data_IF_434823150340
#
_entry.id   IF_434823150340
#
_cell.length_a   1.000
_cell.length_b   1.000
_cell.length_c   1.000
_cell.angle_alpha   90.00
_cell.angle_beta   90.00
_cell.angle_gamma   90.00
#
_symmetry.space_group_name_H-M   'P 1'
#
loop_
_entity.id
_entity.type
_entity.pdbx_description
1 polymer ?
#
# COMPACT_ATOMS: atom_id res chain seq x y z
N UNK A 1 -15.42 53.05 -7.77
CA UNK A 1 -16.34 52.84 -8.90
C UNK A 1 -15.04 51.52 -9.17
N UNK A 2 -15.03 49.99 -10.13
CA UNK A 2 -16.33 49.31 -10.09
C UNK A 2 -15.77 48.32 -10.02
N UNK A 3 -16.50 47.39 -9.00
CA UNK A 3 -15.63 45.93 -8.89
C UNK A 3 -16.78 45.09 -10.13
N UNK A 4 -16.43 44.47 -10.83
CA UNK A 4 -17.41 43.20 -11.08
C UNK A 4 -17.49 42.09 -11.17
N UNK A 5 -18.13 41.68 -10.45
CA UNK A 5 -18.99 40.73 -10.08
C UNK A 5 -19.58 39.75 -10.79
N UNK A 6 -18.74 38.76 -11.50
CA UNK A 6 -19.75 37.68 -12.54
C UNK A 6 -20.49 36.85 -11.74
N UNK A 7 -22.14 36.83 -11.31
CA UNK A 7 -22.77 35.67 -10.43
C UNK A 7 -23.16 34.32 -11.49
N UNK A 8 -22.89 33.02 -11.13
CA UNK A 8 -23.39 32.23 -11.60
C UNK A 8 -24.68 32.23 -11.12
N UNK A 9 -26.00 31.50 -11.52
CA UNK A 9 -27.42 31.12 -11.22
C UNK A 9 -27.53 30.38 -10.14
N UNK A 10 -26.71 29.66 -9.80
CA UNK A 10 -26.64 28.16 -8.74
C UNK A 10 -26.35 28.48 -7.26
N UNK A 11 -25.95 29.75 -6.72
CA UNK A 11 -25.62 30.01 -5.57
C UNK A 11 -25.11 28.78 -4.32
N UNK A 12 -24.11 28.02 -4.83
CA UNK A 12 -23.31 27.16 -4.04
C UNK A 12 -21.78 27.56 -4.48
N UNK A 13 -21.24 28.26 -3.56
CA UNK A 13 -19.72 28.98 -2.66
C UNK A 13 -19.39 27.10 -2.64
N UNK A 14 -18.32 26.84 -3.29
CA UNK A 14 -17.69 25.79 -3.44
C UNK A 14 -16.80 26.07 -2.29
N UNK A 15 -16.77 26.28 -0.91
CA UNK A 15 -16.13 26.11 -0.17
C UNK A 15 -15.03 25.28 0.33
N UNK A 16 -14.02 25.38 -0.07
CA UNK A 16 -13.16 24.44 0.56
C UNK A 16 -13.06 24.05 1.78
N UNK A 17 -13.33 23.14 2.28
CA UNK A 17 -12.99 22.49 3.65
C UNK A 17 -11.71 22.65 4.24
N UNK A 18 -11.53 23.45 4.77
CA UNK A 18 -9.88 23.51 5.65
C UNK A 18 -10.02 22.32 6.30
N UNK A 19 -8.70 21.75 5.48
CA UNK A 19 -8.47 20.61 6.43
C UNK A 19 -8.29 20.72 7.86
N UNK A 20 -9.10 20.09 8.83
CA UNK A 20 -9.08 20.50 10.34
C UNK A 20 -7.25 20.40 10.52
N UNK A 21 -7.12 21.26 11.01
CA UNK A 21 -5.61 21.29 11.94
C UNK A 21 -5.93 20.00 13.12
N UNK A 22 -4.85 18.95 12.60
CA UNK A 22 -5.17 17.79 14.32
C UNK A 22 -4.61 18.47 15.14
N UNK A 23 -5.45 18.05 16.32
CA UNK A 23 -4.70 18.40 17.88
C UNK A 23 -3.75 17.10 18.54
N UNK A 24 -2.59 17.85 18.59
CA UNK A 24 -1.32 17.09 18.86
C UNK A 24 -1.51 17.81 20.59
N UNK A 25 -1.08 17.21 21.58
CA UNK A 25 -1.00 17.81 22.99
C UNK A 25 0.05 18.23 22.74
N UNK A 26 0.38 19.74 23.39
CA UNK A 26 1.14 20.60 23.59
C UNK A 26 2.60 20.25 24.46
N UNK A 27 3.39 19.27 23.73
CA UNK A 27 4.72 19.37 24.04
C UNK A 27 5.44 18.51 22.41
N UNK A 28 6.50 19.16 22.57
CA UNK A 28 7.30 18.76 21.56
C UNK A 28 7.65 17.41 21.07
N UNK A 29 6.56 16.86 20.74
CA UNK A 29 6.81 15.35 20.08
C UNK A 29 7.82 15.37 19.13
N UNK A 30 9.25 14.94 18.88
CA UNK A 30 9.71 15.28 18.10
C UNK A 30 9.57 14.26 16.71
N UNK A 31 9.80 14.83 15.44
CA UNK A 31 9.02 13.79 14.09
C UNK A 31 9.74 12.37 14.01
N UNK A 32 10.97 12.42 15.16
CA UNK A 32 11.04 10.82 14.87
C UNK A 32 9.85 9.84 15.79
N UNK A 33 9.12 10.61 16.77
CA UNK A 33 8.33 9.67 17.54
C UNK A 33 6.80 9.74 16.24
N UNK A 34 6.54 10.56 15.94
CA UNK A 34 5.41 11.21 14.67
C UNK A 34 5.61 9.95 13.26
N UNK A 35 7.44 9.68 13.26
CA UNK A 35 7.39 8.58 12.04
C UNK A 35 7.07 7.23 12.40
N UNK A 36 6.49 6.62 14.04
CA UNK A 36 6.24 5.11 14.31
C UNK A 36 5.59 4.59 13.71
N UNK A 37 5.38 3.60 13.24
CA UNK A 37 4.76 2.46 12.45
C UNK A 37 3.30 2.33 13.97
N UNK A 38 1.93 2.04 13.41
CA UNK A 38 1.06 1.68 14.17
C UNK A 38 1.82 0.35 15.49
N UNK A 39 2.29 -0.40 14.52
CA UNK A 39 2.49 -1.87 15.11
C UNK A 39 4.36 -2.13 14.81
N UNK A 40 5.31 -2.49 15.88
CA UNK A 40 6.61 -2.39 15.34
C UNK A 40 6.79 -3.68 15.20
N UNK A 41 7.82 -3.99 14.01
CA UNK A 41 8.34 -5.18 13.64
C UNK A 41 9.18 -6.29 14.53
N UNK A 42 8.57 -7.38 14.74
CA UNK A 42 9.64 -7.83 15.21
C UNK A 42 11.00 -8.11 14.74
N UNK A 43 11.87 -8.30 15.61
CA UNK A 43 13.19 -8.36 15.60
C UNK A 43 13.57 -9.28 14.14
N UNK A 44 14.32 -8.56 13.21
CA UNK A 44 14.69 -9.71 12.09
C UNK A 44 15.48 -10.94 12.17
N UNK A 45 15.14 -11.92 11.56
CA UNK A 45 15.49 -13.18 11.84
C UNK A 45 16.69 -13.80 10.49
N UNK A 46 18.00 -13.38 10.28
CA UNK A 46 18.68 -13.83 9.16
C UNK A 46 18.77 -15.07 8.51
N UNK A 47 18.02 -15.97 9.63
CA UNK A 47 18.16 -17.30 9.07
C UNK A 47 16.60 -17.93 8.56
N UNK A 48 15.88 -17.05 8.85
CA UNK A 48 14.27 -17.01 8.54
C UNK A 48 13.83 -17.41 7.06
N UNK A 49 13.32 -17.88 6.14
CA UNK A 49 12.86 -18.07 5.12
C UNK A 49 12.72 -16.68 4.30
N UNK A 50 13.13 -16.13 3.21
CA UNK A 50 12.71 -15.33 3.13
C UNK A 50 12.86 -13.89 3.70
N UNK A 51 13.88 -13.38 4.84
CA UNK A 51 13.86 -12.17 5.32
C UNK A 51 14.81 -11.45 4.59
N UNK A 52 14.86 -10.08 4.93
CA UNK A 52 14.94 -9.02 3.78
C UNK A 52 14.80 -9.02 2.52
N UNK A 53 13.85 -9.54 2.13
CA UNK A 53 13.05 -9.88 0.87
C UNK A 53 13.98 -11.06 -0.26
N UNK A 54 15.04 -11.39 0.22
CA UNK A 54 15.95 -12.60 -0.67
C UNK A 54 15.00 -13.58 -0.91
N UNK A 55 15.70 -14.31 -1.96
CA UNK A 55 14.77 -15.91 -2.25
C UNK A 55 14.84 -16.67 -0.87
N UNK A 56 13.99 -17.06 -0.89
CA UNK A 56 13.42 -17.82 -0.02
C UNK A 56 13.38 -19.44 -0.88
N UNK A 57 14.05 -20.61 -0.13
CA UNK A 57 14.00 -21.60 -1.02
C UNK A 57 14.04 -22.70 0.76
N UNK A 58 13.31 -23.97 0.14
CA UNK A 58 13.10 -24.93 1.21
C UNK A 58 13.72 -26.49 0.30
N UNK A 59 14.46 -26.96 1.53
CA UNK A 59 14.28 -28.76 0.97
C UNK A 59 13.00 -29.33 1.21
N UNK A 60 12.15 -29.73 0.16
CA UNK A 60 11.62 -30.56 0.36
C UNK A 60 10.92 -32.31 0.53
N UNK A 61 10.49 -32.63 0.88
CA UNK A 61 9.90 -34.08 0.72
C UNK A 61 9.35 -33.94 -0.92
N UNK A 62 8.74 -35.52 -1.37
CA UNK A 62 8.12 -35.78 -2.33
C UNK A 62 7.13 -35.33 -1.98
N UNK A 63 6.13 -35.19 -0.79
CA UNK A 63 4.56 -35.06 -0.68
C UNK A 63 4.60 -33.65 -0.45
N UNK A 64 5.35 -32.62 0.26
CA UNK A 64 5.94 -31.35 0.67
C UNK A 64 5.72 -30.74 -0.68
N UNK A 65 6.19 -31.30 -1.61
CA UNK A 65 6.87 -30.76 -3.55
C UNK A 65 5.08 -30.74 -4.09
N UNK A 66 4.85 -31.88 -3.27
CA UNK A 66 3.06 -32.09 -4.18
C UNK A 66 2.50 -30.84 -3.67
N UNK A 67 2.01 -30.78 -2.42
CA UNK A 67 1.42 -30.23 -1.76
C UNK A 67 2.03 -28.52 -2.17
N UNK A 68 2.88 -27.85 -2.73
CA UNK A 68 3.81 -26.67 -3.42
C UNK A 68 3.36 -26.39 -4.68
N UNK A 69 3.06 -27.78 -5.88
CA UNK A 69 2.85 -27.95 -6.89
C UNK A 69 0.68 -28.01 -6.87
N UNK A 70 0.65 -28.40 -6.11
CA UNK A 70 -0.53 -28.23 -5.73
C UNK A 70 -1.17 -26.81 -5.35
N UNK A 71 -0.72 -25.93 -4.82
CA UNK A 71 -0.57 -24.49 -4.20
C UNK A 71 -0.06 -23.49 -5.54
N UNK A 72 0.53 -23.69 -6.41
CA UNK A 72 0.72 -23.23 -7.52
C UNK A 72 -0.39 -23.27 -8.48
N UNK A 73 -0.97 -24.26 -8.40
CA UNK A 73 -2.05 -24.63 -9.40
C UNK A 73 -3.13 -24.18 -9.24
N UNK A 74 -3.39 -23.88 -7.86
CA UNK A 74 -4.55 -23.31 -7.48
C UNK A 74 -4.86 -21.78 -7.26
N UNK A 75 -3.42 -21.00 -7.05
CA UNK A 75 -3.33 -19.97 -6.85
C UNK A 75 -2.56 -19.11 -7.66
N UNK A 76 -1.72 -19.70 -8.42
CA UNK A 76 -0.83 -19.09 -9.33
C UNK A 76 -0.02 -18.54 -8.67
N UNK A 77 0.67 -18.98 -7.07
CA UNK A 77 1.39 -18.10 -6.42
C UNK A 77 2.00 -19.51 -5.87
N UNK A 78 3.10 -19.81 -5.27
CA UNK A 78 3.86 -20.73 -4.52
C UNK A 78 3.29 -20.44 -3.19
N UNK A 79 1.97 -20.42 -2.34
CA UNK A 79 1.83 -20.49 -0.96
C UNK A 79 2.12 -21.26 -0.35
N UNK A 80 2.65 -22.48 -0.80
CA UNK A 80 2.98 -23.18 0.55
C UNK A 80 4.52 -23.28 0.97
N UNK A 81 4.77 -21.96 0.17
CA UNK A 81 6.79 -21.28 0.25
C UNK A 81 6.21 -20.34 1.27
N UNK A 82 5.08 -19.57 0.50
CA UNK A 82 4.16 -18.43 1.20
C UNK A 82 3.76 -18.49 2.72
N UNK A 83 3.34 -19.54 3.36
CA UNK A 83 2.97 -20.18 4.42
C UNK A 83 4.20 -20.42 5.43
N UNK A 84 5.36 -20.51 5.04
CA UNK A 84 6.38 -20.70 6.09
C UNK A 84 7.55 -19.25 5.87
N UNK A 85 6.99 -18.60 4.99
CA UNK A 85 7.86 -16.87 4.99
C UNK A 85 6.88 -15.89 5.68
N UNK A 86 7.80 -15.74 6.97
CA UNK A 86 7.05 -14.72 7.96
C UNK A 86 6.45 -13.51 7.63
N UNK A 87 5.26 -13.39 7.90
CA UNK A 87 3.89 -12.50 8.12
C UNK A 87 4.62 -10.66 8.32
N UNK A 88 5.51 -10.87 9.34
CA UNK A 88 6.51 -9.23 8.91
C UNK A 88 7.76 -9.16 8.90
N UNK A 89 8.08 -10.19 7.82
CA UNK A 89 9.24 -10.17 7.10
C UNK A 89 10.12 -8.75 6.62
N UNK A 90 11.17 -8.74 7.05
CA UNK A 90 11.65 -7.24 6.55
C UNK A 90 11.75 -7.39 5.13
N UNK A 91 12.01 -6.01 4.63
CA UNK A 91 12.72 -5.61 2.98
C UNK A 91 13.36 -5.24 3.08
N UNK A 92 14.93 -5.18 2.74
CA UNK A 92 16.04 -4.44 2.09
C UNK A 92 15.70 -3.08 1.50
N UNK A 93 16.18 -1.73 2.30
CA UNK A 93 15.73 -0.49 1.75
C UNK A 93 16.97 -0.45 0.94
N UNK A 94 16.78 -0.45 -0.52
CA UNK A 94 17.78 -0.39 -1.51
C UNK A 94 17.65 1.28 -2.38
N UNK A 95 16.61 1.84 -1.80
CA UNK A 95 16.26 2.93 -2.61
C UNK A 95 17.33 4.03 -2.50
N UNK A 96 17.32 5.01 -3.93
CA UNK A 96 17.55 5.89 -3.69
C UNK A 96 18.61 6.83 -2.31
N UNK A 97 19.43 6.64 -2.08
CA UNK A 97 20.29 7.85 -1.14
C UNK A 97 19.67 9.04 -0.64
N UNK A 98 18.63 9.60 -1.67
CA UNK A 98 18.15 11.26 -1.34
C UNK A 98 16.76 10.73 -0.95
N UNK A 99 15.86 9.59 -1.59
CA UNK A 99 15.20 9.25 -0.47
C UNK A 99 15.05 8.65 0.95
N UNK A 100 16.29 8.51 1.33
CA UNK A 100 16.55 7.85 2.48
C UNK A 100 16.54 9.11 3.51
N UNK A 101 17.27 9.99 3.10
CA UNK A 101 17.41 11.47 3.73
C UNK A 101 16.41 12.52 3.78
N UNK A 102 14.70 11.86 3.11
CA UNK A 102 14.64 13.00 3.23
C UNK A 102 13.70 13.11 4.48
N UNK A 103 13.18 14.53 4.64
CA UNK A 103 12.40 14.68 5.96
C UNK A 103 11.09 14.65 5.74
N UNK A 104 9.91 14.63 6.35
CA UNK A 104 8.75 14.99 6.43
C UNK A 104 8.24 15.83 7.53
N UNK A 105 7.33 16.66 7.49
CA UNK A 105 6.46 17.19 8.22
C UNK A 105 5.16 16.44 8.57
N UNK A 106 4.90 15.39 9.47
CA UNK A 106 4.35 13.75 9.70
C UNK A 106 3.02 15.21 10.37
N UNK A 107 3.05 16.05 10.94
CA UNK A 107 1.33 17.51 11.35
C UNK A 107 0.97 17.52 10.24
N UNK A 108 1.76 18.17 9.06
CA UNK A 108 0.91 18.96 8.05
C UNK A 108 0.41 17.57 6.84
N UNK A 109 0.94 16.28 6.88
CA UNK A 109 0.34 15.08 6.35
C UNK A 109 -1.07 15.29 5.92
N UNK A 110 -1.69 15.05 5.03
CA UNK A 110 -3.48 14.21 5.08
C UNK A 110 -3.22 13.14 5.61
N UNK A 111 -4.44 13.17 6.31
CA UNK A 111 -4.93 10.99 6.80
C UNK A 111 -5.02 10.13 5.27
N UNK A 112 -4.75 8.68 5.67
CA UNK A 112 -4.65 8.01 4.71
C UNK A 112 -6.33 6.97 5.30
N UNK A 113 -7.00 6.41 4.06
CA UNK A 113 -7.69 5.53 4.45
C UNK A 113 -6.89 4.53 3.38
N UNK A 114 -6.23 3.28 4.20
CA UNK A 114 -5.80 1.82 3.07
C UNK A 114 -6.71 1.02 2.59
N UNK A 115 -7.13 1.11 1.39
CA UNK A 115 -8.77 -0.26 0.91
C UNK A 115 -7.71 -1.00 0.04
N UNK A 116 -8.04 -2.29 0.73
CA UNK A 116 -7.58 -3.98 0.19
C UNK A 116 -9.05 -4.51 0.24
N UNK A 117 -9.29 -4.39 -1.32
CA UNK A 117 -10.59 -5.37 -1.65
C UNK A 117 -9.29 -6.97 -2.31
N UNK A 118 -10.47 -7.92 -1.71
CA UNK A 118 -9.57 -9.44 -1.87
C UNK A 118 -11.14 -10.37 -2.54
N UNK A 119 -10.69 -11.41 -3.46
CA UNK A 119 -11.20 -12.78 -3.34
C UNK A 119 -10.80 -13.75 -3.09
N UNK A 120 -10.93 -14.27 -2.54
CA UNK A 120 -10.21 -16.04 -2.45
C UNK A 120 -8.97 -15.82 -2.23
N UNK A 121 -8.36 -14.91 -1.99
CA UNK A 121 -6.67 -14.49 -1.67
C UNK A 121 -6.20 -15.85 -0.23
N UNK A 122 -5.14 -16.27 -0.59
CA UNK A 122 -4.07 -16.92 0.39
C UNK A 122 -4.10 -16.00 1.33
N UNK A 123 -4.00 -17.18 3.13
CA UNK A 123 -4.01 -16.35 4.09
C UNK A 123 -2.85 -15.60 4.27
N UNK A 124 -1.52 -16.67 3.76
CA UNK A 124 -0.57 -15.84 4.24
C UNK A 124 -0.52 -14.66 3.32
N UNK A 125 -0.27 -14.49 2.32
CA UNK A 125 -0.50 -13.26 1.65
C UNK A 125 -1.09 -11.91 1.66
N UNK A 126 -2.74 -12.07 2.41
CA UNK A 126 -3.65 -11.63 2.56
C UNK A 126 -3.15 -10.63 3.96
N UNK A 127 -3.19 -11.62 4.92
CA UNK A 127 -2.12 -11.09 6.23
C UNK A 127 -0.83 -10.15 6.19
N UNK A 128 0.28 -10.87 5.33
CA UNK A 128 1.45 -9.70 5.08
C UNK A 128 0.80 -8.95 4.63
N UNK A 129 0.34 -8.21 4.05
CA UNK A 129 -0.06 -7.20 3.63
C UNK A 129 -0.83 -6.00 4.81
N UNK A 130 -1.73 -6.62 5.22
CA UNK A 130 -2.01 -6.00 6.78
C UNK A 130 -0.90 -5.44 7.31
N UNK A 131 -0.32 -6.92 7.73
CA UNK A 131 0.84 -6.40 8.90
C UNK A 131 1.73 -5.45 7.91
N UNK A 132 2.68 -5.78 6.93
CA UNK A 132 3.04 -4.67 6.35
C UNK A 132 2.80 -3.55 6.19
N UNK A 133 1.88 -3.18 6.39
CA UNK A 133 0.79 -1.64 5.94
C UNK A 133 1.25 -1.14 7.68
N UNK A 134 0.44 -2.07 8.29
CA UNK A 134 0.64 -1.58 9.30
C UNK A 134 2.23 -1.11 10.23
N UNK A 135 2.63 -1.82 9.88
CA UNK A 135 4.29 -1.61 10.49
C UNK A 135 5.25 -0.82 9.68
N UNK A 136 4.48 -0.87 8.42
CA UNK A 136 5.80 0.61 7.85
C UNK A 136 4.81 1.89 7.34
N UNK A 137 3.59 2.03 7.84
CA UNK A 137 2.78 3.35 7.86
C UNK A 137 2.82 3.60 9.29
N UNK A 138 3.56 5.32 9.30
CA UNK A 138 3.04 6.18 10.57
C UNK A 138 2.13 6.11 10.79
N UNK A 139 1.92 5.88 12.23
CA UNK A 139 0.64 5.87 12.87
C UNK A 139 0.42 7.22 12.79
N UNK A 140 0.89 8.69 12.80
CA UNK A 140 -0.33 9.35 12.45
C UNK A 140 -0.84 10.09 11.25
N UNK A 141 -0.50 9.44 10.05
CA UNK A 141 -1.14 9.64 8.84
C UNK A 141 -1.98 8.15 8.35
N UNK A 142 -2.10 7.73 8.82
CA UNK A 142 -2.41 5.73 8.69
C UNK A 142 -3.90 6.02 9.84
N UNK A 143 -5.25 6.37 9.24
CA UNK A 143 -6.25 6.27 9.63
C UNK A 143 -7.07 4.74 10.34
N UNK A 144 -6.74 4.15 8.83
CA UNK A 144 -7.45 2.87 8.27
C UNK A 144 -7.44 2.20 7.77
N UNK A 145 -7.29 0.70 7.80
CA UNK A 145 -7.56 -0.44 6.77
C UNK A 145 -8.69 -0.63 6.60
N UNK A 146 -9.22 -1.01 5.40
CA UNK A 146 -10.15 -0.97 5.05
C UNK A 146 -9.88 -2.47 4.20
N UNK A 147 -10.89 -3.83 4.58
CA UNK A 147 -10.47 -4.98 4.12
C UNK A 147 -11.91 -4.77 3.29
N UNK A 148 -12.09 -5.37 1.89
CA UNK A 148 -13.48 -5.51 1.57
C UNK A 148 -13.23 -6.89 0.93
N UNK A 149 -13.45 -7.81 1.62
CA UNK A 149 -14.29 -9.46 0.72
C UNK A 149 -15.01 -9.30 -0.07
N UNK A 150 -14.72 -9.24 -1.14
CA UNK A 150 -15.65 -9.60 -2.45
C UNK A 150 -16.21 -10.77 -3.11
N UNK A 151 -17.00 -11.01 -1.76
CA UNK A 151 -17.39 -12.73 -1.58
C UNK A 151 -17.15 -13.71 -1.65
N UNK A 152 -16.01 -13.81 -1.13
CA UNK A 152 -15.04 -15.08 -1.05
C UNK A 152 -15.80 -16.22 -0.52
N UNK A 153 -15.79 -17.53 -1.04
CA UNK A 153 -15.70 -18.61 -0.48
C UNK A 153 -15.00 -19.89 0.07
N UNK A 154 -13.78 -19.15 0.63
CA UNK A 154 -12.55 -19.87 1.57
C UNK A 154 -13.02 -19.36 3.19
N UNK A 155 -13.78 -20.88 3.46
CA UNK A 155 -13.64 -21.15 5.13
C UNK A 155 -12.65 -20.16 6.28
N UNK A 156 -11.54 -19.96 5.60
CA UNK A 156 -10.50 -19.45 6.34
C UNK A 156 -10.68 -17.89 6.71
N UNK A 157 -11.38 -17.43 5.31
CA UNK A 157 -11.62 -15.78 5.37
C UNK A 157 -13.23 -15.51 5.42
N UNK A 158 -13.29 -16.14 6.62
CA UNK A 158 -14.73 -15.92 6.92
C UNK A 158 -14.46 -15.34 8.78
N UNK A 159 -15.29 -16.65 9.56
CA UNK A 159 -14.99 -16.17 10.97
C UNK A 159 -13.39 -16.03 11.28
N UNK A 160 -12.38 -16.86 11.05
CA UNK A 160 -11.20 -16.90 11.10
C UNK A 160 -10.54 -15.56 10.79
N UNK A 161 -11.01 -15.29 9.63
CA UNK A 161 -10.16 -13.47 9.30
C UNK A 161 -10.90 -12.83 10.29
N UNK A 162 -12.10 -12.96 10.78
CA UNK A 162 -12.94 -12.05 11.80
C UNK A 162 -12.59 -11.85 12.98
N UNK A 163 -12.13 -12.88 13.36
CA UNK A 163 -11.04 -13.08 14.80
C UNK A 163 -9.60 -12.56 15.02
N UNK A 164 -8.90 -13.28 13.62
CA UNK A 164 -7.75 -12.77 13.92
C UNK A 164 -7.71 -11.44 14.07
N UNK A 165 -8.64 -10.72 13.04
CA UNK A 165 -8.09 -8.90 12.55
C UNK A 165 -9.07 -8.37 13.30
N UNK A 166 -9.60 -9.03 14.97
CA UNK A 166 -10.21 -8.01 15.79
C UNK A 166 -9.22 -7.57 17.07
N UNK A 167 -7.73 -8.30 16.96
CA UNK A 167 -6.95 -7.77 17.23
C UNK A 167 -6.26 -6.95 17.18
N UNK A 168 -6.42 -6.34 15.34
CA UNK A 168 -5.55 -5.07 15.20
C UNK A 168 -6.13 -4.03 14.98
N UNK A 169 -5.51 -3.18 15.55
CA UNK A 169 -5.84 -1.68 15.88
C UNK A 169 -6.36 -1.12 14.50
N UNK A 170 -7.31 -0.49 14.03
CA UNK A 170 -7.62 0.21 12.99
C UNK A 170 -7.53 -0.42 11.26
N UNK A 171 -7.84 -1.62 11.32
CA UNK A 171 -8.29 -2.94 10.79
C UNK A 171 -9.96 -2.91 10.58
N UNK A 172 -10.51 -2.69 9.60
CA UNK A 172 -12.21 -3.44 9.72
C UNK A 172 -12.09 -3.64 8.59
N UNK A 173 -13.31 -4.81 8.42
CA UNK A 173 -13.74 -5.46 7.22
C UNK A 173 -15.26 -5.42 7.26
N UNK A 174 -15.69 -5.41 5.49
CA UNK A 174 -16.29 -5.22 5.01
C UNK A 174 -16.74 -6.35 3.93
N UNK A 175 -18.11 -6.58 3.84
CA UNK A 175 -18.05 -8.02 3.09
C UNK A 175 -19.20 -7.75 1.97
N UNK A 176 -18.90 -7.86 1.16
CA UNK A 176 -20.14 -7.68 0.00
C UNK A 176 -20.86 -9.13 -0.09
N UNK A 177 -22.19 -8.72 -0.47
CA UNK A 177 -23.27 -9.66 -0.58
C UNK A 177 -23.53 -10.47 -1.65
N UNK A 178 -22.99 -10.29 -2.99
CA UNK A 178 -22.59 -10.95 -3.65
C UNK A 178 -21.02 -10.45 -4.51
N UNK A 179 -20.64 -11.38 -5.49
CA UNK A 179 -19.16 -11.05 -6.02
C UNK A 179 -19.27 -9.39 -7.22
N UNK A 180 -18.99 -8.93 -6.76
CA UNK A 180 -19.03 -7.65 -7.22
C UNK A 180 -17.58 -7.09 -8.39
N UNK A 181 -16.97 -7.41 -8.21
CA UNK A 181 -15.86 -7.36 -8.61
C UNK A 181 -14.69 -6.31 -8.43
N UNK A 182 -13.29 -6.49 -8.47
CA UNK A 182 -12.32 -5.11 -8.20
C UNK A 182 -13.09 -3.61 -8.05
N UNK A 183 -12.77 -3.60 -9.11
CA UNK A 183 -13.82 -1.87 -9.06
C UNK A 183 -14.42 -1.57 -8.29
N UNK A 184 -15.67 -2.41 -8.29
CA UNK A 184 -17.04 -1.75 -7.19
C UNK A 184 -16.85 -2.33 -5.80
N UNK A 185 -15.49 -3.44 -5.43
CA UNK A 185 -15.10 -3.70 -4.13
C UNK A 185 -14.06 -2.51 -3.79
N UNK A 186 -13.72 -2.10 -4.85
CA UNK A 186 -12.74 -0.60 -3.98
C UNK A 186 -13.55 0.43 -4.17
N UNK A 187 -14.70 1.11 -4.60
CA UNK A 187 -16.08 2.12 -4.49
C UNK A 187 -16.43 1.47 -2.77
N UNK A 188 -16.52 0.05 -2.19
CA UNK A 188 -17.43 0.36 -1.35
C UNK A 188 -16.50 0.46 0.18
N UNK A 189 -15.24 0.24 -0.46
CA UNK A 189 -13.97 0.79 0.34
C UNK A 189 -14.56 1.89 0.67
N UNK A 190 -14.08 2.75 -0.31
CA UNK A 190 -14.05 4.42 -0.33
C UNK A 190 -15.18 5.39 -0.03
N UNK A 191 -16.57 4.14 0.13
CA UNK A 191 -17.74 4.91 0.72
C UNK A 191 -17.85 4.58 2.32
N UNK A 192 -16.47 3.98 2.96
CA UNK A 192 -16.55 3.88 4.35
C UNK A 192 -15.06 4.15 5.03
N UNK A 193 -14.29 4.81 4.01
CA UNK A 193 -13.55 5.86 4.09
C UNK A 193 -13.78 6.65 4.73
N UNK A 194 -12.75 7.20 6.00
CA UNK A 194 -13.02 8.68 6.81
C UNK A 194 -11.10 9.14 6.25
N UNK A 195 -10.52 8.74 5.65
CA UNK A 195 -9.15 9.74 5.63
C UNK A 195 -9.29 10.79 4.71
N UNK A 196 -8.28 11.70 4.26
CA UNK A 196 -8.59 12.58 3.85
C UNK A 196 -8.05 12.27 2.05
N UNK A 197 -7.28 11.04 2.28
CA UNK A 197 -6.74 10.35 1.18
C UNK A 197 -7.24 8.83 1.12
N UNK A 198 -7.28 8.22 -0.24
CA UNK A 198 -7.73 7.31 -0.42
C UNK A 198 -6.33 6.09 -0.78
N UNK A 199 -5.95 5.42 -0.57
CA UNK A 199 -4.85 4.45 -0.68
C UNK A 199 -5.29 3.40 -1.00
N UNK A 200 -4.78 2.87 -1.74
CA UNK A 200 -5.22 1.67 -2.79
C UNK A 200 -4.14 0.58 -2.89
N UNK A 201 -4.37 -0.24 -2.01
CA UNK A 201 -3.64 -1.49 -2.38
C UNK A 201 -4.12 -3.48 -2.88
N UNK A 202 -3.60 -3.62 -3.50
CA UNK A 202 -4.11 -5.31 -3.64
C UNK A 202 -3.67 -6.33 -2.69
N UNK A 203 -4.17 -7.27 -2.33
CA UNK A 203 -4.16 -8.13 -1.21
C UNK A 203 -2.72 -9.25 -0.96
N UNK A 204 -1.84 -8.99 -1.76
CA UNK A 204 -0.85 -9.71 -2.27
C UNK A 204 0.95 -8.59 -2.46
N UNK A 205 0.80 -7.60 -1.61
CA UNK A 205 1.26 -6.60 -1.41
C UNK A 205 2.37 -6.75 -0.28
N UNK A 206 3.63 -5.99 -0.25
CA UNK A 206 4.34 -5.93 0.89
C UNK A 206 5.31 -4.29 0.38
N UNK A 207 4.80 -3.71 1.60
CA UNK A 207 5.30 -1.98 1.64
C UNK A 207 6.78 -1.97 1.64
N UNK A 208 7.36 -1.40 1.50
CA UNK A 208 8.41 -0.83 2.01
C UNK A 208 8.95 0.45 2.87
N UNK A 209 9.62 0.37 3.46
CA UNK A 209 9.93 1.55 4.56
C UNK A 209 9.87 2.52 3.99
N UNK A 210 9.44 4.03 4.75
CA UNK A 210 8.39 5.28 3.81
C UNK A 210 8.06 5.49 2.73
N UNK A 211 7.13 4.37 2.20
CA UNK A 211 6.63 4.00 1.07
C UNK A 211 4.79 5.22 1.08
N UNK A 212 5.02 5.65 2.49
CA UNK A 212 3.65 6.40 2.21
C UNK A 212 3.74 7.90 2.16
N UNK A 213 4.75 8.49 2.89
CA UNK A 213 4.80 9.61 3.35
C UNK A 213 5.15 10.66 1.90
N UNK A 214 5.97 10.03 1.20
CA UNK A 214 6.32 10.56 -0.26
C UNK A 214 4.92 10.97 -1.46
N UNK A 215 3.66 9.91 -0.89
CA UNK A 215 2.28 9.74 -1.67
C UNK A 215 1.63 10.84 -1.14
N UNK A 216 1.61 10.84 0.62
CA UNK A 216 0.81 11.79 0.89
C UNK A 216 1.32 13.05 0.49
N UNK A 217 2.89 13.53 1.28
CA UNK A 217 2.98 14.88 0.88
C UNK A 217 2.94 15.56 -0.24
N UNK A 218 3.19 14.69 -1.15
CA UNK A 218 2.44 14.96 -2.84
C UNK A 218 0.87 15.19 -3.22
N UNK A 219 0.27 14.84 -2.69
CA UNK A 219 -0.71 14.99 -2.50
C UNK A 219 -1.23 16.62 -1.92
N UNK A 220 -0.90 16.40 -1.07
CA UNK A 220 -1.44 17.76 0.40
C UNK A 220 -0.42 18.86 -0.25
N UNK A 221 0.71 18.85 -1.24
CA UNK A 221 1.13 19.67 -2.50
C UNK A 221 -0.24 20.49 -3.58
N UNK A 222 -0.43 19.22 -3.96
CA UNK A 222 -1.67 19.30 -4.50
C UNK A 222 -2.60 18.14 -4.96
N UNK A 223 -3.53 18.78 -4.66
CA UNK A 223 -4.85 17.40 -4.14
C UNK A 223 -5.41 17.55 -5.50
N UNK A 224 -5.23 17.74 -6.44
CA UNK A 224 -5.56 17.02 -8.64
C UNK A 224 -4.16 15.85 -8.44
N UNK A 225 -3.54 15.68 -7.52
CA UNK A 225 -2.41 14.61 -8.21
C UNK A 225 -3.01 13.58 -8.08
N UNK A 226 -2.66 12.46 -8.72
CA UNK A 226 -3.28 10.90 -8.66
C UNK A 226 -1.67 10.68 -8.46
N UNK A 227 -1.05 9.86 -7.38
CA UNK A 227 0.43 9.49 -7.53
C UNK A 227 0.17 8.22 -6.59
N UNK A 228 0.99 7.38 -7.87
CA UNK A 228 1.62 5.86 -7.48
C UNK A 228 3.00 5.90 -7.19
N UNK A 229 3.03 4.30 -6.30
CA UNK A 229 4.41 4.32 -6.02
C UNK A 229 4.90 3.76 -7.30
N UNK A 230 6.57 3.36 -7.08
CA UNK A 230 6.98 2.21 -7.99
C UNK A 230 6.98 0.82 -7.62
N UNK A 231 6.10 0.16 -8.41
CA UNK A 231 5.91 -1.00 -8.06
C UNK A 231 6.75 -2.16 -8.30
N UNK A 232 7.62 -2.67 -7.20
CA UNK A 232 8.75 -3.66 -7.37
C UNK A 232 7.60 -5.26 -7.52
N UNK A 233 8.46 -5.66 -7.87
CA UNK A 233 7.95 -7.14 -8.17
C UNK A 233 8.14 -7.99 -7.05
N UNK A 234 7.08 -8.78 -6.71
CA UNK A 234 7.66 -10.02 -5.56
C UNK A 234 7.28 -11.56 -6.50
N UNK A 235 8.63 -11.99 -6.89
CA UNK A 235 8.41 -13.78 -7.30
C UNK A 235 7.62 -14.45 -7.10
N UNK A 236 6.79 -14.73 -7.27
CA UNK A 236 5.45 -15.58 -7.12
C UNK A 236 6.05 -16.77 -6.68
N UNK A 237 6.88 -17.50 -6.97
CA UNK A 237 7.60 -18.79 -7.01
C UNK A 237 8.38 -18.56 -5.62
N UNK A 238 9.37 -17.77 -5.71
CA UNK A 238 10.37 -17.70 -4.50
C UNK A 238 10.66 -16.52 -3.47
N UNK A 239 9.07 -15.93 -3.79
CA UNK A 239 9.03 -14.56 -2.92
C UNK A 239 9.94 -13.41 -2.54
N UNK A 240 11.03 -13.61 -3.71
CA UNK A 240 12.28 -12.57 -3.54
C UNK A 240 11.71 -11.06 -3.96
N UNK A 241 12.13 -10.35 -3.42
CA UNK A 241 11.50 -8.86 -3.90
C UNK A 241 12.78 -8.16 -4.51
N UNK A 242 12.26 -8.00 -5.80
CA UNK A 242 13.03 -7.51 -6.86
C UNK A 242 12.56 -5.12 -6.88
N UNK A 243 13.54 -4.51 -5.40
CA UNK A 243 13.51 -3.64 -5.71
C UNK A 243 14.31 -2.40 -6.78
N UNK A 244 13.45 -1.84 -7.68
CA UNK A 244 13.70 -0.73 -8.37
C UNK A 244 14.65 -0.05 -7.71
N UNK A 245 16.29 0.34 -7.74
CA UNK A 245 17.12 0.55 -6.65
C UNK A 245 17.68 2.38 -7.71
N UNK A 246 16.80 2.65 -9.04
CA UNK A 246 17.65 3.45 -10.28
C UNK A 246 16.36 4.26 -10.47
N UNK A 247 16.23 4.95 -11.91
CA UNK A 247 14.93 5.53 -12.22
C UNK A 247 13.66 4.63 -12.50
N UNK A 248 12.74 4.58 -12.25
CA UNK A 248 11.89 3.40 -12.16
C UNK A 248 11.21 3.40 -14.09
N UNK A 249 10.33 2.25 -14.44
CA UNK A 249 9.67 2.36 -15.29
C UNK A 249 8.49 2.99 -14.84
N UNK A 250 7.25 3.78 -16.29
CA UNK A 250 6.61 4.57 -16.13
C UNK A 250 5.49 3.76 -17.03
N UNK A 251 3.93 3.81 -16.47
CA UNK A 251 2.49 3.30 -17.19
C UNK A 251 2.66 4.01 -18.61
N UNK A 252 1.99 3.12 -19.88
CA UNK A 252 1.71 3.71 -20.75
C UNK A 252 0.57 2.55 -21.18
N UNK A 253 0.14 2.45 -22.50
CA UNK A 253 -0.68 1.81 -23.15
C UNK A 253 -0.33 1.52 -24.69
N UNK A 254 -0.63 -0.07 -24.94
CA UNK A 254 -0.77 -0.01 -26.59
C UNK A 254 -1.84 0.35 -27.01
N UNK A 255 -1.62 0.20 -29.01
CA UNK A 255 -3.28 0.29 -29.40
C UNK A 255 -4.59 -1.25 -29.25
N UNK A 256 -4.08 -1.85 -28.12
CA UNK A 256 -4.95 -2.91 -27.72
C UNK A 256 -5.20 -2.89 -26.69
N UNK A 257 -5.26 -1.47 -26.27
CA UNK A 257 -5.36 -0.85 -24.66
C UNK A 257 -4.90 -1.69 -23.35
N UNK A 258 -3.86 -2.46 -23.61
CA UNK A 258 -3.42 -2.88 -23.14
C UNK A 258 -1.65 -2.07 -22.18
N UNK A 259 -1.74 -2.32 -20.50
CA UNK A 259 -1.36 -1.22 -20.05
C UNK A 259 0.48 -1.98 -20.25
N UNK A 260 1.11 -1.06 -20.60
CA UNK A 260 2.44 -1.22 -20.57
C UNK A 260 3.48 -0.50 -20.25
N UNK A 261 4.46 -1.27 -19.65
CA UNK A 261 5.53 -0.38 -18.81
C UNK A 261 6.68 0.35 -20.27
N UNK A 262 7.00 1.53 -20.01
CA UNK A 262 8.36 1.79 -20.66
C UNK A 262 9.13 2.91 -19.48
N UNK A 263 10.64 2.93 -20.34
CA UNK A 263 11.38 4.13 -19.73
C UNK A 263 10.81 5.27 -20.08
N UNK A 264 11.17 6.37 -19.09
CA UNK A 264 11.25 7.82 -18.99
C UNK A 264 11.40 8.50 -19.84
N UNK A 265 10.96 9.32 -20.11
CA UNK A 265 11.46 9.77 -21.56
C UNK A 265 12.33 11.08 -21.29
N UNK A 266 13.19 11.07 -22.07
CA UNK A 266 14.10 12.50 -22.22
C UNK A 266 13.80 13.80 -21.57
N UNK A 267 12.66 13.86 -22.02
CA UNK A 267 12.02 15.72 -21.89
C UNK A 267 12.04 15.56 -20.16
N UNK A 268 11.45 13.95 -19.39
CA UNK A 268 11.01 14.28 -18.47
C UNK A 268 12.17 14.76 -17.56
N UNK A 269 13.18 13.39 -18.09
CA UNK A 269 14.44 13.78 -16.94
C UNK A 269 14.94 14.69 -17.35
N UNK A 270 14.69 15.65 -17.80
CA UNK A 270 15.40 17.21 -18.11
C UNK A 270 14.35 18.33 -17.09
N UNK A 271 13.41 18.12 -16.89
CA UNK A 271 12.12 18.50 -16.24
C UNK A 271 12.76 18.30 -14.98
N UNK A 272 13.14 17.47 -14.24
CA UNK A 272 13.28 16.73 -13.03
C UNK A 272 14.34 17.86 -12.25
N UNK A 273 14.23 18.29 -11.29
CA UNK A 273 15.78 18.96 -10.83
C UNK A 273 16.40 17.96 -9.65
N UNK A 274 15.75 17.08 -9.00
CA UNK A 274 16.08 15.56 -8.78
C UNK A 274 15.44 14.01 -8.65
N UNK A 275 16.23 13.13 -8.77
CA UNK A 275 16.10 11.49 -8.67
C UNK A 275 15.04 11.50 -8.15
N UNK A 276 14.55 12.28 -6.78
CA UNK A 276 13.31 11.81 -6.50
C UNK A 276 12.07 12.47 -6.22
N UNK A 277 12.16 13.29 -7.47
CA UNK A 277 11.23 14.37 -7.75
C UNK A 277 10.00 13.20 -8.73
N UNK A 278 8.66 13.47 -8.48
CA UNK A 278 7.62 12.69 -8.91
C UNK A 278 7.59 13.10 -10.64
N UNK A 279 7.78 12.27 -11.23
CA UNK A 279 7.54 11.77 -12.38
C UNK A 279 6.48 12.05 -12.65
N UNK A 280 5.72 12.86 -14.41
CA UNK A 280 4.62 13.56 -14.66
C UNK A 280 4.31 12.80 -16.37
#
# INVERSE_FOLDING_TARGET
MSNSTNHDPLGKTLTTKRRSERQFSNNEEKNEELARPVYAKPPADRSAPGEWGKVASLQLTAEEKKMEEDSVEKYAINIFLSDRISLHRHIEDNRMSECKHKTFNYRSLPTTSVVIAFYNEAWSTLLRTIHSVLETSPAVPLKEIILVDDYSDKVYLKSQLEVYISDLERVRLIRTNKREGLVRARLIGATYATGDVLTFLDCHCECITGWLEPLLERIGENETAIVCPVIDTIDWNTFEFYMQTGEPMIGGFDWRLTFQWHAVPESERRRRKSRIEPIR
#
